data_IF_091213891194
#
_entry.id   IF_091213891194
#
_cell.length_a   1.000
_cell.length_b   1.000
_cell.length_c   1.000
_cell.angle_alpha   90.00
_cell.angle_beta   90.00
_cell.angle_gamma   90.00
#
_symmetry.space_group_name_H-M   'P 1'
#
loop_
_entity.id
_entity.type
_entity.pdbx_description
1 polymer ?
#
# COMPACT_ATOMS: atom_id res chain seq x y z
N UNK A 1 14.46 6.25 4.90
CA UNK A 1 13.39 6.37 4.69
C UNK A 1 12.38 7.32 6.02
N UNK A 2 11.62 7.67 5.79
CA UNK A 2 10.61 7.62 7.10
C UNK A 2 8.94 7.29 6.26
N UNK A 3 8.17 6.65 7.32
CA UNK A 3 6.95 6.37 7.03
C UNK A 3 6.05 7.92 7.20
N UNK A 4 5.26 7.74 6.63
CA UNK A 4 4.35 9.07 6.54
C UNK A 4 3.15 8.86 7.18
N UNK A 5 3.24 7.96 7.78
CA UNK A 5 2.00 7.86 8.47
C UNK A 5 2.15 7.51 10.36
N UNK A 6 3.17 7.15 10.67
CA UNK A 6 3.97 7.20 11.60
C UNK A 6 5.33 7.94 11.65
N UNK A 7 5.98 7.92 13.34
CA UNK A 7 7.39 8.47 13.31
C UNK A 7 8.16 7.58 13.36
N UNK A 8 8.14 6.22 12.47
CA UNK A 8 8.98 4.88 12.02
C UNK A 8 9.65 5.54 10.84
N UNK A 9 11.26 5.51 11.13
CA UNK A 9 11.90 5.82 10.18
C UNK A 9 13.06 4.82 9.78
N UNK A 10 13.07 3.79 8.88
CA UNK A 10 13.77 2.92 8.56
C UNK A 10 14.36 2.48 7.41
N UNK A 11 14.84 1.67 6.94
CA UNK A 11 15.46 1.52 5.39
C UNK A 11 13.55 0.91 4.63
N UNK A 12 14.18 1.16 3.25
CA UNK A 12 12.91 0.39 1.95
C UNK A 12 12.60 -0.75 2.81
N UNK A 13 13.31 -1.74 2.72
CA UNK A 13 12.74 -3.00 2.51
C UNK A 13 11.94 -3.60 3.92
N UNK A 14 12.60 -3.22 5.20
CA UNK A 14 11.59 -3.10 6.32
C UNK A 14 10.46 -2.48 6.58
N UNK A 15 10.62 -0.96 5.81
CA UNK A 15 9.68 -0.05 6.01
C UNK A 15 8.42 -0.55 4.92
N UNK A 16 8.50 -0.96 4.11
CA UNK A 16 7.51 -2.00 2.86
C UNK A 16 7.25 -2.89 4.16
N UNK A 17 7.47 -3.73 5.15
CA UNK A 17 6.55 -4.90 5.40
C UNK A 17 6.17 -4.01 6.74
N UNK A 18 6.28 -3.25 6.99
CA UNK A 18 5.98 -2.73 8.16
C UNK A 18 4.40 -1.59 7.28
N UNK A 19 4.92 -1.00 6.44
CA UNK A 19 3.24 -0.64 5.73
C UNK A 19 2.03 -1.65 5.57
N UNK A 20 3.09 -2.22 5.18
CA UNK A 20 1.71 -3.84 4.23
C UNK A 20 0.97 -4.05 5.84
N UNK A 21 2.09 -4.57 7.14
CA UNK A 21 1.33 -4.90 8.28
C UNK A 21 0.47 -4.00 9.03
N UNK A 22 1.52 -2.91 9.29
CA UNK A 22 0.43 -1.70 10.22
C UNK A 22 0.04 -0.39 9.83
N UNK A 23 -0.52 -0.69 8.49
CA UNK A 23 -1.13 0.32 7.39
C UNK A 23 -1.78 0.07 6.40
N UNK A 24 -2.29 -1.04 6.49
CA UNK A 24 -3.23 -2.12 5.53
C UNK A 24 -4.77 -1.20 5.57
N UNK A 25 -4.89 -0.90 6.61
CA UNK A 25 -6.60 0.11 6.85
C UNK A 25 -6.47 1.33 6.35
N UNK A 26 -5.34 2.03 5.86
CA UNK A 26 -5.61 3.04 5.10
C UNK A 26 -5.87 2.73 3.79
N UNK A 27 -5.50 1.68 3.39
CA UNK A 27 -6.09 1.63 1.43
C UNK A 27 -7.41 1.30 1.76
N UNK A 28 -7.94 1.93 0.93
CA UNK A 28 -9.58 2.22 0.64
C UNK A 28 -9.72 1.09 -0.46
N UNK A 29 -10.97 0.24 -0.59
CA UNK A 29 -11.13 -0.74 -1.48
C UNK A 29 -12.22 -0.50 -1.92
N UNK A 30 -12.41 0.06 -3.26
CA UNK A 30 -13.67 -0.11 -4.05
C UNK A 30 -13.77 -0.54 -5.00
N UNK A 31 -14.36 -2.27 -4.48
CA UNK A 31 -14.73 -3.08 -5.56
C UNK A 31 -12.85 -4.23 -5.89
N UNK A 32 -12.56 -3.83 -7.38
CA UNK A 32 -11.20 -4.13 -7.69
C UNK A 32 -10.49 -3.30 -8.21
N UNK A 33 -10.42 -2.78 -7.49
CA UNK A 33 -9.55 -0.91 -7.29
C UNK A 33 -9.22 -0.62 -5.68
N UNK A 34 -8.07 -0.52 -5.45
CA UNK A 34 -7.64 -0.02 -3.92
C UNK A 34 -7.32 1.44 -3.99
N UNK A 35 -7.41 2.08 -3.19
CA UNK A 35 -6.70 3.43 -3.08
C UNK A 35 -5.87 3.58 -2.03
N UNK A 36 -4.86 3.84 -1.83
CA UNK A 36 -4.02 4.26 -0.65
C UNK A 36 -3.86 5.85 -0.79
N UNK A 37 -3.81 6.28 0.54
CA UNK A 37 -3.87 7.48 0.70
C UNK A 37 -2.79 8.31 1.30
N UNK A 38 -2.06 8.95 0.32
CA UNK A 38 -0.83 9.38 0.59
C UNK A 38 -1.01 10.74 1.41
N UNK A 39 0.01 10.48 2.47
CA UNK A 39 -0.31 12.16 3.13
C UNK A 39 0.92 13.10 2.68
N UNK A 40 2.02 12.45 2.19
CA UNK A 40 3.14 13.65 1.84
C UNK A 40 2.72 13.32 0.58
N UNK A 41 1.96 13.37 -0.76
CA UNK A 41 2.07 13.42 -2.26
C UNK A 41 0.40 13.01 -2.54
N UNK A 42 0.53 12.77 -4.18
CA UNK A 42 -0.89 12.23 -4.26
C UNK A 42 -1.10 10.77 -4.21
N UNK A 43 -2.46 10.29 -4.18
CA UNK A 43 -3.09 9.34 -3.75
C UNK A 43 -3.00 8.30 -4.81
N UNK A 44 -2.67 6.68 -4.37
CA UNK A 44 -1.87 5.51 -5.17
C UNK A 44 -2.54 5.11 -5.03
N UNK A 45 -3.41 4.84 -6.63
CA UNK A 45 -4.42 4.19 -6.81
C UNK A 45 -3.66 2.78 -7.66
N UNK A 46 -4.62 1.44 -7.36
CA UNK A 46 -3.75 0.18 -7.94
C UNK A 46 -4.69 -0.92 -8.47
N UNK A 47 -5.58 -1.19 -9.30
CA UNK A 47 -6.95 -1.65 -10.02
C UNK A 47 -5.80 -3.19 -10.03
N UNK A 48 -6.40 -4.05 -9.31
CA UNK A 48 -5.91 -5.80 -9.51
C UNK A 48 -7.20 -6.20 -10.28
N UNK A 49 -6.58 -7.25 -11.35
CA UNK A 49 -7.69 -8.05 -12.07
C UNK A 49 -7.83 -9.55 -11.12
N UNK A 50 -8.62 -9.49 -10.09
CA UNK A 50 -9.13 -10.51 -10.00
C UNK A 50 -9.98 -11.53 -11.15
N UNK A 51 -9.23 -12.19 -11.75
CA UNK A 51 -9.97 -13.03 -12.26
C UNK A 51 -10.55 -14.30 -11.59
N UNK A 52 -11.82 -14.28 -11.46
CA UNK A 52 -12.45 -15.49 -11.08
C UNK A 52 -12.56 -15.56 -9.86
N UNK A 53 -13.04 -14.77 -9.31
CA UNK A 53 -14.19 -14.88 -7.69
C UNK A 53 -13.23 -14.97 -6.44
N UNK A 54 -12.00 -15.99 -6.24
CA UNK A 54 -11.89 -16.30 -5.30
C UNK A 54 -10.82 -15.65 -4.61
N UNK A 55 -11.37 -15.71 -3.31
CA UNK A 55 -10.21 -14.64 -2.25
C UNK A 55 -10.31 -13.63 -1.90
N UNK A 56 -11.11 -12.86 -1.41
CA UNK A 56 -10.51 -11.14 -0.78
C UNK A 56 -9.78 -10.87 -0.01
N UNK A 57 -9.23 -11.80 0.49
CA UNK A 57 -8.39 -11.52 1.85
C UNK A 57 -6.99 -11.77 1.25
N UNK A 58 -6.55 -12.87 0.09
CA UNK A 58 -5.24 -12.81 -0.07
C UNK A 58 -5.17 -11.24 -1.21
N UNK A 59 -6.42 -11.07 -1.48
CA UNK A 59 -6.35 -9.95 -2.77
C UNK A 59 -5.78 -8.24 -1.87
N UNK A 60 -6.29 -8.83 -0.50
CA UNK A 60 -5.72 -7.21 0.43
C UNK A 60 -3.82 -7.48 0.58
N UNK A 61 -3.42 -8.28 0.77
CA UNK A 61 -2.22 -8.37 1.48
C UNK A 61 -1.43 -8.25 -0.28
N UNK A 62 -1.36 -9.02 -1.36
CA UNK A 62 -0.72 -8.37 -2.63
C UNK A 62 -1.20 -7.39 -3.13
N UNK A 63 -2.01 -6.26 -2.64
CA UNK A 63 -2.43 -5.22 -3.44
C UNK A 63 -1.88 -4.08 -3.11
N UNK A 64 -1.68 -4.48 -1.07
CA UNK A 64 -0.95 -3.52 -0.37
C UNK A 64 0.85 -3.45 -0.77
N UNK A 65 0.94 -4.79 -0.68
CA UNK A 65 2.36 -4.54 -1.47
C UNK A 65 2.70 -3.87 -2.48
N UNK A 66 1.88 -3.46 -3.46
CA UNK A 66 2.14 -3.01 -4.83
C UNK A 66 1.65 -1.94 -4.28
N UNK A 67 0.66 -1.05 -3.96
CA UNK A 67 0.47 0.09 -3.36
C UNK A 67 1.68 1.08 -2.98
N UNK A 68 2.14 -0.08 -1.60
CA UNK A 68 2.91 0.18 -0.67
C UNK A 68 4.57 0.61 -1.77
N UNK A 69 4.91 -0.19 -1.96
CA UNK A 69 6.15 -0.28 -2.98
C UNK A 69 5.70 0.86 -3.82
N UNK A 70 4.48 1.58 -4.93
CA UNK A 70 4.51 3.45 -5.57
C UNK A 70 4.64 3.83 -4.25
N UNK A 71 4.65 3.61 -3.04
CA UNK A 71 4.76 4.75 -1.57
C UNK A 71 5.96 5.21 -1.97
N UNK A 72 6.75 4.15 -1.44
CA UNK A 72 8.33 4.07 -1.28
C UNK A 72 8.76 5.01 -2.35
N UNK A 73 8.44 4.29 -3.79
CA UNK A 73 9.40 5.11 -5.08
C UNK A 73 9.16 6.38 -4.74
N UNK A 74 7.75 6.75 -4.59
CA UNK A 74 7.35 8.59 -4.56
C UNK A 74 8.21 9.14 -3.42
N UNK A 75 8.76 8.45 -2.15
CA UNK A 75 9.35 8.62 -1.06
C UNK A 75 10.79 8.91 -1.48
N UNK A 76 11.40 8.28 -2.44
CA UNK A 76 12.51 8.46 -2.81
C UNK A 76 13.13 9.23 -3.79
N UNK A 77 11.98 9.93 -4.59
CA UNK A 77 12.28 10.61 -5.93
C UNK A 77 12.51 12.07 -4.95
#
# INVERSE_FOLDING_TARGET
>A
MDCPYCDVSTARMPLHSHLVDEHTDEIERDGATCRLRNPEGEDIEATVDTGDGETVERFTNEVAVLVFDRLLDSLEE
#
